data_IF_545103763473
#
_entry.id   IF_545103763473
#
_cell.length_a   1.000
_cell.length_b   1.000
_cell.length_c   1.000
_cell.angle_alpha   90.00
_cell.angle_beta   90.00
_cell.angle_gamma   90.00
#
_symmetry.space_group_name_H-M   'P 1'
#
loop_
_entity.id
_entity.type
_entity.pdbx_description
1 polymer ?
#
# COMPACT_ATOMS: atom_id res chain seq x y z
N UNK A 1 9.97 -60.80 32.69
CA UNK A 1 10.77 -59.65 32.88
C UNK A 1 10.91 -58.68 31.80
N UNK A 2 9.96 -57.36 32.44
CA UNK A 2 10.88 -56.39 32.38
C UNK A 2 11.30 -55.73 31.01
N UNK A 3 11.33 -54.88 30.60
CA UNK A 3 10.55 -53.66 30.88
C UNK A 3 11.12 -52.55 29.84
N UNK A 4 10.49 -51.45 29.48
CA UNK A 4 11.02 -49.92 29.24
C UNK A 4 10.53 -50.24 27.42
N UNK A 5 9.55 -48.81 27.34
CA UNK A 5 9.63 -48.38 26.30
C UNK A 5 8.59 -46.99 26.56
N UNK A 6 9.04 -46.35 27.03
CA UNK A 6 8.60 -44.76 27.26
C UNK A 6 9.40 -43.51 26.84
N UNK A 7 9.27 -42.66 25.74
CA UNK A 7 9.68 -41.48 25.54
C UNK A 7 10.71 -41.49 24.36
N UNK A 8 9.25 -40.76 23.67
CA UNK A 8 10.02 -39.91 22.41
C UNK A 8 8.58 -39.34 22.43
N UNK A 9 7.59 -38.94 22.68
CA UNK A 9 6.33 -38.09 22.16
C UNK A 9 6.51 -36.65 22.99
N UNK A 10 6.81 -36.47 23.62
CA UNK A 10 6.77 -34.85 24.50
C UNK A 10 7.74 -33.89 24.10
N UNK A 11 8.85 -34.58 23.36
CA UNK A 11 9.82 -33.16 22.73
C UNK A 11 8.63 -32.12 21.38
N UNK A 12 8.28 -32.08 20.82
CA UNK A 12 7.49 -31.57 19.77
C UNK A 12 6.58 -30.69 19.88
N UNK A 13 5.63 -31.06 21.67
CA UNK A 13 4.73 -30.01 22.05
C UNK A 13 5.47 -28.63 22.88
N UNK A 14 6.47 -28.80 23.37
CA UNK A 14 7.31 -27.90 24.05
C UNK A 14 7.70 -26.68 23.08
N UNK A 15 8.26 -27.05 21.79
CA UNK A 15 8.71 -26.38 21.12
C UNK A 15 7.98 -24.81 20.71
N UNK A 16 6.91 -25.30 19.47
CA UNK A 16 6.16 -24.83 19.45
C UNK A 16 5.19 -23.81 20.44
N UNK A 17 4.92 -23.67 21.33
CA UNK A 17 4.63 -22.99 22.49
C UNK A 17 5.30 -21.84 23.14
N UNK A 18 6.75 -22.78 23.49
CA UNK A 18 7.90 -21.56 23.48
C UNK A 18 7.70 -20.42 22.33
N UNK A 19 7.71 -20.75 20.98
CA UNK A 19 8.14 -20.32 19.92
C UNK A 19 6.94 -18.78 20.18
N UNK A 20 5.74 -19.15 20.58
CA UNK A 20 4.78 -18.74 20.47
C UNK A 20 4.25 -17.31 21.86
N UNK A 21 5.38 -18.26 23.12
CA UNK A 21 5.67 -16.71 24.00
C UNK A 21 6.94 -15.68 23.57
N UNK A 22 8.15 -16.25 22.96
CA UNK A 22 9.27 -15.48 22.66
C UNK A 22 8.68 -14.44 21.52
N UNK A 23 7.74 -14.64 20.63
CA UNK A 23 7.14 -13.69 19.89
C UNK A 23 6.37 -12.61 20.17
N UNK A 24 5.07 -13.24 21.04
CA UNK A 24 4.58 -11.97 22.28
C UNK A 24 5.69 -11.23 23.15
N UNK A 25 6.57 -12.29 24.17
CA UNK A 25 7.74 -11.10 24.63
C UNK A 25 8.37 -10.55 23.72
N UNK A 26 8.66 -10.82 22.84
CA UNK A 26 9.70 -9.70 21.83
C UNK A 26 8.89 -8.19 21.33
N UNK A 27 7.37 -8.65 21.30
CA UNK A 27 6.55 -7.54 21.11
C UNK A 27 6.56 -6.60 22.32
N UNK A 28 6.21 -6.93 23.54
CA UNK A 28 6.59 -6.26 24.25
C UNK A 28 7.49 -5.47 24.99
N UNK A 29 8.54 -5.84 24.96
CA UNK A 29 9.81 -5.50 25.29
C UNK A 29 10.10 -4.45 23.76
N UNK A 30 10.11 -4.88 22.80
CA UNK A 30 10.34 -3.68 22.15
C UNK A 30 9.60 -2.25 21.61
N UNK A 31 8.56 -2.84 22.86
CA UNK A 31 7.99 -1.07 22.55
C UNK A 31 8.54 -0.14 23.89
N UNK A 32 10.04 -0.51 24.41
CA UNK A 32 10.30 0.25 25.91
C UNK A 32 11.72 1.17 25.02
N UNK A 33 11.68 1.38 24.33
CA UNK A 33 13.12 2.32 23.48
C UNK A 33 12.31 3.60 22.88
N UNK A 34 11.61 3.57 21.95
CA UNK A 34 11.02 4.44 21.14
C UNK A 34 9.66 4.56 21.18
N UNK A 35 9.44 5.54 21.69
CA UNK A 35 7.42 6.46 21.37
C UNK A 35 7.24 6.57 20.70
N UNK A 36 6.53 5.95 19.36
CA UNK A 36 6.11 6.26 18.31
C UNK A 36 6.04 7.82 18.36
N UNK A 37 6.37 8.76 18.29
CA UNK A 37 5.57 10.08 18.17
C UNK A 37 4.36 10.07 17.49
N UNK A 38 3.73 10.19 18.41
CA UNK A 38 1.98 10.51 18.72
C UNK A 38 2.16 11.87 17.25
N UNK A 39 1.45 11.51 16.05
CA UNK A 39 0.95 12.36 15.36
C UNK A 39 0.60 13.79 15.82
N UNK A 40 1.36 14.83 15.29
CA UNK A 40 0.75 16.08 15.82
C UNK A 40 -0.23 16.67 14.91
N UNK A 41 -1.84 17.07 15.57
CA UNK A 41 -2.66 16.95 14.59
C UNK A 41 -2.67 17.53 13.33
N UNK A 42 -3.66 17.79 12.10
CA UNK A 42 -3.08 17.85 10.80
C UNK A 42 -3.08 19.23 10.66
N UNK A 43 -2.98 20.07 9.82
CA UNK A 43 -2.69 21.33 9.76
C UNK A 43 -3.95 22.36 10.02
N UNK A 44 -3.87 23.13 10.47
CA UNK A 44 -5.00 23.97 11.24
C UNK A 44 -4.84 25.18 10.01
N UNK A 45 -6.33 25.23 9.41
CA UNK A 45 -6.94 25.96 8.61
C UNK A 45 -7.88 26.97 8.55
N UNK A 46 -7.72 28.25 8.64
CA UNK A 46 -9.09 28.69 8.70
C UNK A 46 -10.04 28.71 7.08
N UNK A 47 -11.14 28.58 7.75
CA UNK A 47 -12.26 28.52 6.46
C UNK A 47 -11.65 29.69 5.58
N UNK A 48 -11.57 30.92 6.10
CA UNK A 48 -11.18 32.10 5.05
C UNK A 48 -10.12 32.33 4.17
N UNK A 49 -8.83 31.56 4.52
CA UNK A 49 -7.61 31.58 4.23
C UNK A 49 -7.44 30.48 3.00
N UNK A 50 -8.72 29.35 3.42
CA UNK A 50 -9.02 28.11 2.34
C UNK A 50 -9.58 28.92 1.09
N UNK A 51 -10.67 29.27 1.70
CA UNK A 51 -11.38 30.59 0.58
C UNK A 51 -10.66 31.16 -0.35
N UNK A 52 -10.09 31.65 0.45
CA UNK A 52 -8.64 33.06 -0.19
C UNK A 52 -7.92 32.32 -1.11
N UNK A 53 -7.23 31.23 -0.67
CA UNK A 53 -6.48 30.48 -1.56
C UNK A 53 -6.56 29.59 -2.98
N UNK A 54 -8.00 29.46 -2.98
CA UNK A 54 -8.67 28.67 -3.79
C UNK A 54 -9.54 29.78 -4.95
N UNK A 55 -9.58 31.04 -4.64
CA UNK A 55 -10.72 31.65 -4.97
C UNK A 55 -12.34 31.41 -5.02
N UNK A 56 -12.79 30.74 -3.67
CA UNK A 56 -13.37 30.74 -3.20
C UNK A 56 -14.26 31.74 -2.69
N UNK A 57 -15.56 31.85 -2.07
CA UNK A 57 -16.20 32.73 -1.18
C UNK A 57 -16.60 32.13 0.20
N UNK A 58 -16.50 32.49 1.26
CA UNK A 58 -16.76 32.37 2.47
C UNK A 58 -18.53 32.49 2.89
N UNK A 59 -19.12 31.37 2.95
CA UNK A 59 -20.56 31.73 3.97
C UNK A 59 -20.60 30.99 5.11
N UNK A 60 -21.35 32.07 6.18
CA UNK A 60 -21.04 31.49 7.59
C UNK A 60 -20.12 31.98 8.71
N UNK A 61 -19.65 31.58 9.60
CA UNK A 61 -18.59 31.71 10.48
C UNK A 61 -17.38 31.39 9.91
N UNK A 62 -16.60 32.27 10.30
CA UNK A 62 -14.91 32.10 10.09
C UNK A 62 -14.44 31.00 11.07
N UNK A 63 -15.09 29.63 10.50
CA UNK A 63 -14.23 28.29 11.43
C UNK A 63 -12.60 27.65 11.22
N UNK A 64 -12.29 27.22 11.94
CA UNK A 64 -10.96 26.20 11.94
C UNK A 64 -11.38 25.23 11.15
N UNK A 65 -10.32 24.65 10.45
CA UNK A 65 -11.03 22.73 10.26
C UNK A 65 -9.45 22.66 10.25
N UNK A 66 -9.27 20.94 10.40
CA UNK A 66 -8.70 19.76 10.68
C UNK A 66 -8.30 19.18 9.58
N UNK A 67 -8.02 18.96 8.65
CA UNK A 67 -7.59 17.84 7.57
C UNK A 67 -9.05 18.26 7.07
N UNK A 68 -9.27 17.27 6.17
CA UNK A 68 -10.21 17.18 5.08
C UNK A 68 -11.15 15.73 4.84
N UNK A 69 -11.93 15.46 4.95
CA UNK A 69 -12.36 14.21 4.07
C UNK A 69 -13.63 14.28 2.57
N UNK A 70 -13.26 13.58 1.71
CA UNK A 70 -14.82 13.53 0.63
C UNK A 70 -15.57 12.19 1.00
N UNK A 71 -15.47 11.53 2.01
CA UNK A 71 -16.57 10.48 2.46
C UNK A 71 -17.07 10.67 3.79
N UNK A 72 -18.33 11.00 3.45
CA UNK A 72 -19.06 11.37 5.21
C UNK A 72 -19.17 10.13 6.27
N UNK A 73 -19.06 9.01 5.49
CA UNK A 73 -18.68 7.77 6.41
C UNK A 73 -17.64 7.86 7.51
N UNK A 74 -16.44 8.01 6.81
CA UNK A 74 -15.23 8.46 7.30
C UNK A 74 -14.70 10.04 8.05
N UNK A 75 -15.56 10.45 7.76
CA UNK A 75 -15.40 11.65 8.41
C UNK A 75 -15.25 11.89 9.34
N UNK A 76 -14.57 12.75 10.31
CA UNK A 76 -14.24 13.06 11.94
C UNK A 76 -14.23 13.90 12.21
N UNK A 77 -14.54 14.28 13.62
CA UNK A 77 -14.74 15.81 14.08
C UNK A 77 -13.20 16.71 14.03
N UNK A 78 -14.20 17.67 13.40
CA UNK A 78 -12.97 19.62 12.98
C UNK A 78 -12.41 19.05 11.86
N UNK A 79 -12.89 18.23 10.49
CA UNK A 79 -12.69 18.40 9.48
C UNK A 79 -13.54 19.08 8.42
N UNK A 80 -13.02 19.34 6.90
CA UNK A 80 -13.66 20.21 6.22
C UNK A 80 -14.26 18.72 5.36
N UNK A 81 -15.66 19.04 5.22
CA UNK A 81 -15.95 17.89 4.22
C UNK A 81 -16.40 18.38 2.84
N UNK A 82 -15.62 17.69 1.67
CA UNK A 82 -15.67 17.91 0.26
C UNK A 82 -16.59 16.92 -0.59
N UNK A 83 -17.51 17.36 -0.72
CA UNK A 83 -18.66 16.90 -1.91
C UNK A 83 -17.62 16.53 -2.83
N UNK A 84 -17.72 15.36 -3.06
CA UNK A 84 -17.29 14.99 -4.84
C UNK A 84 -18.92 14.65 -5.70
N UNK A 85 -18.88 15.06 -7.04
CA UNK A 85 -20.35 15.38 -7.65
C UNK A 85 -19.72 13.75 -9.15
N UNK A 86 -20.25 12.74 -8.95
CA UNK A 86 -19.88 11.51 -9.92
C UNK A 86 -21.23 11.06 -9.90
N UNK A 87 -21.22 9.95 -10.20
CA UNK A 87 -22.77 9.07 -10.14
C UNK A 87 -23.61 9.54 -9.37
N UNK A 88 -23.22 10.02 -8.04
CA UNK A 88 -23.79 10.16 -6.90
C UNK A 88 -24.07 11.76 -6.55
N UNK A 89 -24.82 12.65 -6.21
CA UNK A 89 -24.03 13.93 -5.63
C UNK A 89 -24.02 13.70 -4.48
N UNK A 90 -22.14 14.06 -4.64
CA UNK A 90 -22.03 14.23 -2.68
C UNK A 90 -22.57 15.39 -1.81
N UNK A 91 -22.89 16.31 -2.31
CA UNK A 91 -24.21 17.44 -1.58
C UNK A 91 -24.98 16.70 -0.55
N UNK A 92 -25.86 15.48 -1.14
CA UNK A 92 -26.67 14.95 -0.37
C UNK A 92 -26.03 14.15 0.73
N UNK A 93 -24.94 14.05 0.98
CA UNK A 93 -23.86 13.77 2.04
C UNK A 93 -23.33 15.06 3.20
N UNK A 94 -24.01 15.84 3.11
CA UNK A 94 -23.12 17.25 3.85
C UNK A 94 -23.79 17.18 5.23
N UNK A 95 -24.98 16.79 5.32
CA UNK A 95 -25.79 16.85 6.78
C UNK A 95 -25.01 15.32 7.50
N UNK A 96 -24.56 14.15 6.70
CA UNK A 96 -24.66 13.32 7.40
C UNK A 96 -22.62 13.56 8.00
N UNK A 97 -22.47 14.07 6.84
CA UNK A 97 -20.40 14.48 7.44
C UNK A 97 -20.83 15.44 8.84
N UNK A 98 -21.15 16.86 8.59
CA UNK A 98 -21.71 17.42 9.68
C UNK A 98 -22.31 16.72 10.63
N UNK A 99 -23.15 15.80 10.85
CA UNK A 99 -23.88 14.89 12.29
C UNK A 99 -22.47 13.93 12.80
N UNK A 100 -21.14 13.73 11.38
CA UNK A 100 -19.96 13.10 12.22
C UNK A 100 -18.98 14.20 12.99
N UNK A 101 -18.83 15.30 12.70
CA UNK A 101 -18.54 16.91 13.33
C UNK A 101 -17.51 17.41 12.28
N UNK A 102 -18.01 17.21 10.56
CA UNK A 102 -17.67 18.15 10.00
C UNK A 102 -17.89 19.70 10.15
N UNK A 103 -16.70 20.89 10.70
CA UNK A 103 -16.65 21.81 10.77
C UNK A 103 -17.16 23.00 9.33
N UNK A 104 -16.74 21.86 8.43
CA UNK A 104 -17.08 23.45 7.17
C UNK A 104 -17.28 22.09 6.46
N UNK A 105 -17.40 22.65 4.62
CA UNK A 105 -17.86 21.90 3.45
C UNK A 105 -17.42 23.01 2.50
N UNK A 106 -16.72 22.12 1.22
CA UNK A 106 -17.28 22.37 0.12
C UNK A 106 -18.16 22.51 -0.42
N UNK A 107 -18.93 23.75 -1.64
CA UNK A 107 -20.47 23.42 -2.38
C UNK A 107 -20.43 24.00 -3.16
N UNK A 108 -20.79 23.68 -4.50
CA UNK A 108 -20.95 24.39 -5.68
C UNK A 108 -22.63 24.27 -5.76
N UNK A 109 -23.34 24.18 -5.14
CA UNK A 109 -24.62 24.44 -4.58
C UNK A 109 -25.04 24.94 -3.49
N UNK A 110 -24.57 26.62 -3.38
CA UNK A 110 -24.81 27.40 -2.29
C UNK A 110 -26.06 27.78 -1.75
N UNK A 111 -27.30 27.74 -2.46
CA UNK A 111 -28.45 27.74 -2.34
C UNK A 111 -29.30 27.12 -1.37
N UNK A 112 -28.90 25.67 -1.48
CA UNK A 112 -29.43 24.10 -0.92
C UNK A 112 -28.98 24.23 0.13
N UNK A 113 -27.81 24.38 0.49
CA UNK A 113 -26.79 24.04 1.71
C UNK A 113 -26.78 24.96 2.39
N UNK A 114 -26.88 26.59 2.34
CA UNK A 114 -26.29 27.79 3.17
C UNK A 114 -26.85 27.62 4.42
N UNK A 115 -28.17 26.83 4.85
CA UNK A 115 -28.46 27.29 6.30
C UNK A 115 -28.24 27.01 7.31
N UNK A 116 -27.37 25.84 7.29
CA UNK A 116 -26.50 25.30 8.32
C UNK A 116 -25.25 25.52 8.51
N UNK A 117 -24.52 26.21 8.66
CA UNK A 117 -23.20 25.97 9.40
C UNK A 117 -21.80 26.77 8.06
N UNK A 118 -20.95 26.55 8.22
CA UNK A 118 -19.55 27.34 7.28
C UNK A 118 -19.57 26.27 5.90
N UNK A 119 -19.61 27.15 4.74
CA UNK A 119 -19.34 26.81 3.80
C UNK A 119 -18.19 27.44 3.16
N UNK A 120 -17.54 26.98 2.02
CA UNK A 120 -16.60 27.70 0.89
C UNK A 120 -17.33 27.26 -0.25
N UNK A 121 -18.31 28.19 -0.59
CA UNK A 121 -18.63 28.58 -2.41
C UNK A 121 -17.63 27.95 -3.56
N UNK A 122 -17.24 27.30 -4.52
CA UNK A 122 -16.99 27.60 -5.67
C UNK A 122 -17.31 26.74 -6.69
N UNK A 123 -17.02 26.92 -7.84
CA UNK A 123 -17.63 26.40 -9.11
C UNK A 123 -17.50 25.25 -9.35
N UNK A 124 -16.42 24.06 -8.43
CA UNK A 124 -16.35 22.73 -8.87
C UNK A 124 -15.67 22.26 -7.88
N UNK A 125 -16.31 21.72 -6.57
CA UNK A 125 -15.38 21.09 -5.48
C UNK A 125 -14.66 20.27 -5.59
N UNK A 126 -14.45 19.43 -6.94
CA UNK A 126 -13.21 18.47 -7.41
C UNK A 126 -12.12 18.95 -7.78
N UNK A 127 -12.47 20.15 -8.43
CA UNK A 127 -11.32 21.20 -9.06
C UNK A 127 -10.65 21.90 -7.50
N UNK A 128 -11.50 22.47 -6.97
CA UNK A 128 -11.63 23.16 -5.56
C UNK A 128 -10.49 22.43 -4.74
N UNK A 129 -11.16 20.80 -4.31
CA UNK A 129 -9.68 20.07 -3.51
C UNK A 129 -8.33 20.02 -4.29
N UNK A 130 -8.40 19.93 -5.09
CA UNK A 130 -6.80 19.92 -6.12
C UNK A 130 -6.68 21.45 -5.82
N UNK A 131 -6.79 21.95 -5.88
CA UNK A 131 -6.37 23.84 -5.47
C UNK A 131 -6.04 23.73 -4.41
N UNK A 132 -7.07 23.44 -2.93
CA UNK A 132 -6.95 23.60 -1.79
C UNK A 132 -5.95 22.58 -1.71
N UNK A 133 -5.53 21.12 -1.85
CA UNK A 133 -4.09 20.60 -1.67
C UNK A 133 -3.24 21.09 -2.09
N UNK A 134 -2.95 21.75 -3.43
CA UNK A 134 -1.78 22.38 -4.03
C UNK A 134 -1.44 24.00 -2.87
N UNK A 135 -2.26 24.66 -2.89
CA UNK A 135 -2.46 25.60 -1.68
C UNK A 135 -1.70 24.84 -0.19
N UNK A 136 -2.50 24.08 0.18
CA UNK A 136 -1.51 23.96 1.69
C UNK A 136 -0.43 22.90 1.43
N UNK A 137 -0.28 22.23 0.49
CA UNK A 137 1.09 22.08 -0.29
C UNK A 137 2.30 22.95 0.12
N UNK A 138 2.10 24.10 -0.54
CA UNK A 138 2.78 25.53 -0.19
C UNK A 138 3.29 26.10 1.63
N UNK A 139 2.24 25.32 2.50
CA UNK A 139 2.46 25.28 4.08
C UNK A 139 3.41 24.23 4.54
N UNK A 140 3.33 22.95 3.55
CA UNK A 140 3.93 22.10 4.72
C UNK A 140 5.79 22.55 4.31
N UNK A 141 6.76 22.26 5.25
CA UNK A 141 8.41 22.44 5.08
C UNK A 141 8.43 20.50 5.07
N UNK A 142 8.21 19.99 4.29
CA UNK A 142 8.58 18.54 3.75
C UNK A 142 8.91 17.75 2.77
N UNK A 143 9.90 16.68 2.73
CA UNK A 143 10.34 16.46 1.26
C UNK A 143 9.09 15.39 1.17
N UNK A 144 8.67 15.77 -0.06
CA UNK A 144 7.82 14.85 -0.40
C UNK A 144 8.03 13.34 -1.46
N UNK A 145 7.83 12.45 -1.01
CA UNK A 145 7.80 11.52 -2.06
C UNK A 145 7.26 10.98 -2.88
N UNK A 146 6.83 10.86 -3.92
CA UNK A 146 6.22 10.29 -4.85
C UNK A 146 6.73 8.95 -4.80
N UNK A 147 5.20 8.01 -4.96
CA UNK A 147 5.61 6.15 -5.12
C UNK A 147 4.63 6.12 -6.36
N UNK A 148 5.17 5.75 -7.72
CA UNK A 148 4.26 4.74 -8.50
C UNK A 148 5.11 3.54 -9.63
N UNK A 149 4.30 3.09 -9.91
CA UNK A 149 4.68 1.68 -10.74
C UNK A 149 3.11 0.40 -10.42
N UNK A 150 3.49 -0.65 -11.69
CA UNK A 150 2.27 -1.19 -11.87
C UNK A 150 2.20 -2.16 -10.31
N UNK A 151 2.77 -2.83 -9.72
CA UNK A 151 2.79 -3.25 -8.64
C UNK A 151 3.82 -2.73 -7.34
N UNK A 152 3.36 -2.94 -6.33
CA UNK A 152 4.63 -2.60 -4.92
C UNK A 152 4.10 -1.60 -4.94
N UNK A 153 3.72 -0.73 -4.96
CA UNK A 153 3.84 1.22 -4.77
C UNK A 153 3.11 1.29 -3.24
N UNK A 154 2.03 0.25 -2.79
CA UNK A 154 1.79 0.50 -1.46
C UNK A 154 2.45 -0.21 -0.17
N UNK A 155 3.09 -1.46 -0.90
CA UNK A 155 3.98 -1.94 -0.06
C UNK A 155 5.05 -1.32 0.19
N UNK A 156 5.49 -0.55 -1.30
CA UNK A 156 7.33 -0.05 -0.88
C UNK A 156 6.90 1.49 -0.22
N UNK A 157 5.59 2.22 -0.45
CA UNK A 157 5.31 3.22 0.70
C UNK A 157 5.23 2.58 1.93
N UNK A 158 4.40 1.77 2.19
CA UNK A 158 4.40 1.04 3.84
C UNK A 158 5.61 1.15 4.46
N UNK A 159 6.82 0.52 3.89
CA UNK A 159 7.83 0.14 4.07
C UNK A 159 8.67 1.36 4.37
N UNK A 160 8.22 2.44 3.02
CA UNK A 160 9.40 3.37 3.07
C UNK A 160 8.75 4.41 4.28
N UNK A 161 7.39 4.50 5.13
CA UNK A 161 6.95 5.31 6.10
C UNK A 161 7.56 4.82 7.05
N UNK A 162 7.58 3.26 6.94
CA UNK A 162 8.51 2.59 8.58
C UNK A 162 9.89 2.84 8.47
N UNK A 163 10.64 2.70 7.14
CA UNK A 163 12.61 3.47 6.97
C UNK A 163 12.03 4.99 7.47
N UNK A 164 11.63 5.92 7.01
CA UNK A 164 11.83 6.77 7.16
C UNK A 164 11.43 7.34 8.86
N UNK A 165 10.20 6.62 9.28
CA UNK A 165 9.88 7.01 10.51
C UNK A 165 10.79 6.71 11.39
N UNK A 166 11.65 5.91 11.14
CA UNK A 166 13.23 5.54 12.40
C UNK A 166 13.77 6.68 12.60
N UNK A 167 13.53 7.71 12.07
CA UNK A 167 14.66 8.86 12.00
C UNK A 167 13.83 10.48 12.05
N UNK A 168 12.54 10.58 11.63
CA UNK A 168 12.06 11.53 10.44
C UNK A 168 10.29 11.41 11.18
N UNK A 169 9.79 12.03 11.03
CA UNK A 169 8.04 12.33 11.44
C UNK A 169 7.69 12.54 9.72
N UNK A 170 7.43 11.14 10.32
CA UNK A 170 6.75 10.63 8.35
C UNK A 170 5.40 10.48 8.03
N UNK A 171 5.06 10.87 7.29
CA UNK A 171 3.02 10.43 7.22
C UNK A 171 3.50 10.17 5.82
N UNK A 172 2.21 9.26 5.26
CA UNK A 172 2.11 8.26 4.40
C UNK A 172 0.44 8.48 4.25
N UNK A 173 0.00 8.49 2.76
CA UNK A 173 -1.50 8.37 2.39
C UNK A 173 -2.02 7.06 3.36
N UNK A 174 -2.98 7.12 3.93
CA UNK A 174 -3.72 6.02 4.21
C UNK A 174 -4.39 4.94 2.76
N UNK A 175 -4.14 3.52 3.02
CA UNK A 175 -4.46 2.40 2.13
C UNK A 175 -3.92 2.93 0.63
N UNK A 176 -5.23 3.04 -0.43
CA UNK A 176 -4.53 3.17 -1.69
C UNK A 176 -4.96 4.53 -2.37
N UNK A 177 -5.19 5.79 -1.65
CA UNK A 177 -5.52 6.87 -1.46
C UNK A 177 -4.34 7.96 -2.93
N UNK A 178 -4.32 7.10 -4.31
CA UNK A 178 -3.66 7.54 -5.01
C UNK A 178 -3.50 7.81 -6.36
N UNK A 179 -5.23 8.55 -6.30
CA UNK A 179 -5.77 9.19 -7.25
C UNK A 179 -5.91 10.86 -6.95
N UNK A 180 -6.68 11.25 -7.75
CA UNK A 180 -7.38 12.72 -7.64
C UNK A 180 -8.08 13.55 -6.44
N UNK A 181 -8.23 12.32 -6.05
CA UNK A 181 -9.67 12.67 -5.03
C UNK A 181 -8.74 12.11 -3.67
N UNK A 182 -7.56 10.76 -3.80
CA UNK A 182 -7.24 10.40 -2.18
C UNK A 182 -5.93 11.44 -2.06
N UNK A 183 -4.84 11.29 -3.03
CA UNK A 183 -3.44 12.17 -2.82
C UNK A 183 -3.77 13.84 -2.07
N UNK A 184 -4.81 14.59 -2.65
CA UNK A 184 -5.07 15.89 -2.23
C UNK A 184 -5.52 15.72 -0.60
N UNK A 185 -6.41 14.58 0.12
CA UNK A 185 -6.97 14.21 1.14
C UNK A 185 -5.56 13.93 2.23
N UNK A 186 -4.65 13.85 1.31
CA UNK A 186 -3.33 13.26 2.49
C UNK A 186 -2.59 14.25 2.71
N UNK A 187 -2.58 15.04 1.36
CA UNK A 187 -1.63 16.30 2.01
C UNK A 187 -2.37 16.95 2.97
N UNK A 188 -4.07 17.14 2.97
CA UNK A 188 -4.72 18.21 3.68
C UNK A 188 -4.65 17.42 4.90
N UNK A 189 -4.38 15.90 5.30
CA UNK A 189 -4.34 15.56 6.48
C UNK A 189 -3.04 15.45 7.38
N UNK A 190 -2.12 15.84 6.26
CA UNK A 190 -0.71 15.74 7.05
C UNK A 190 -0.04 16.97 8.25
N UNK A 191 -0.04 16.19 9.27
CA UNK A 191 0.56 17.05 10.33
C UNK A 191 1.66 18.31 9.98
N UNK A 192 1.50 19.31 10.84
CA UNK A 192 2.23 20.15 10.47
C UNK A 192 3.73 20.26 10.75
N UNK A 193 4.08 19.27 11.49
CA UNK A 193 5.42 19.14 11.75
C UNK A 193 5.78 17.90 10.98
N UNK A 194 4.93 17.14 9.87
CA UNK A 194 5.30 16.33 9.03
C UNK A 194 7.09 16.68 8.06
N UNK A 195 8.04 15.57 8.28
CA UNK A 195 9.40 15.77 7.41
C UNK A 195 9.10 15.60 6.40
N UNK A 196 8.74 14.33 6.40
CA UNK A 196 8.95 13.58 4.90
C UNK A 196 7.45 13.06 4.74
N UNK A 197 6.94 13.33 4.06
CA UNK A 197 5.69 12.78 2.98
C UNK A 197 5.29 12.07 1.74
N UNK A 198 4.85 10.70 2.03
CA UNK A 198 5.23 10.04 1.55
C UNK A 198 3.78 9.93 0.61
N UNK A 199 3.57 10.06 -0.82
CA UNK A 199 2.47 9.51 -1.27
C UNK A 199 2.11 8.96 -2.62
N UNK A 200 1.48 7.65 -2.53
CA UNK A 200 0.78 6.69 -3.80
C UNK A 200 0.68 7.89 -5.28
N UNK A 201 1.06 7.74 -6.16
CA UNK A 201 0.70 8.53 -7.99
C UNK A 201 -0.08 6.69 -8.45
N UNK A 202 -1.01 6.77 -8.53
CA UNK A 202 -1.32 6.08 -9.61
C UNK A 202 -1.93 6.06 -10.96
N UNK A 203 -2.32 5.60 -11.91
CA UNK A 203 -2.89 6.60 -13.48
C UNK A 203 -3.98 5.54 -13.98
N UNK A 204 -4.77 6.02 -14.68
CA UNK A 204 -5.76 5.23 -15.58
C UNK A 204 -5.52 5.90 -16.93
N UNK A 205 -4.12 6.45 -17.54
CA UNK A 205 -3.60 6.80 -18.91
C UNK A 205 -2.64 8.24 -18.69
N UNK A 206 -2.07 8.58 -19.56
CA UNK A 206 -1.29 10.01 -19.48
C UNK A 206 -1.81 11.02 -19.04
N UNK A 207 -0.45 11.70 -18.46
CA UNK A 207 -0.87 13.10 -17.79
C UNK A 207 -1.59 13.21 -16.34
N UNK A 208 -1.81 11.53 -16.23
CA UNK A 208 -2.24 11.62 -14.74
C UNK A 208 -1.00 11.89 -13.39
N UNK A 209 -0.14 11.07 -13.71
CA UNK A 209 0.81 11.26 -12.71
C UNK A 209 1.59 13.19 -12.56
N UNK A 210 1.87 13.31 -14.10
CA UNK A 210 2.07 14.50 -13.96
C UNK A 210 1.00 15.84 -13.14
N UNK A 211 -0.64 15.55 -13.51
CA UNK A 211 -1.37 16.51 -12.66
C UNK A 211 -0.97 16.05 -11.06
N UNK A 212 -0.78 14.24 -10.77
CA UNK A 212 -0.64 14.58 -9.33
C UNK A 212 0.49 15.13 -8.51
N UNK A 213 1.66 15.12 -9.58
CA UNK A 213 2.66 15.76 -9.18
C UNK A 213 3.22 17.36 -9.35
N UNK A 214 1.82 17.82 -10.04
CA UNK A 214 1.75 19.53 -9.91
C UNK A 214 0.98 19.96 -8.42
N UNK A 215 0.44 18.66 -7.92
CA UNK A 215 -0.27 19.39 -6.91
C UNK A 215 0.51 18.65 -5.72
N UNK A 216 1.25 17.69 -5.58
CA UNK A 216 2.49 17.18 -4.35
C UNK A 216 3.67 17.61 -4.53
N UNK A 217 4.30 18.08 -5.73
CA UNK A 217 5.73 19.08 -5.98
C UNK A 217 6.66 17.74 -5.31
N UNK A 218 6.77 16.76 -5.59
CA UNK A 218 7.95 15.60 -5.42
C UNK A 218 9.17 15.88 -5.23
N UNK A 219 10.09 15.56 -3.97
CA UNK A 219 11.44 16.12 -3.94
C UNK A 219 12.11 15.14 -4.46
N UNK A 220 11.23 13.81 -4.06
CA UNK A 220 11.74 12.29 -4.63
C UNK A 220 11.11 11.52 -5.00
N UNK A 221 11.17 10.80 -6.32
CA UNK A 221 10.64 9.99 -7.43
C UNK A 221 10.80 8.91 -7.59
N UNK A 222 9.80 7.75 -6.88
CA UNK A 222 10.60 5.83 -6.54
C UNK A 222 9.17 5.57 -7.76
N UNK A 223 10.26 5.03 -8.68
CA UNK A 223 9.27 3.89 -9.94
C UNK A 223 9.75 2.41 -9.68
N UNK A 224 8.85 2.17 -8.81
CA UNK A 224 8.73 0.34 -8.25
C UNK A 224 8.85 -0.78 -9.61
N UNK A 225 8.21 -0.88 -10.65
CA UNK A 225 8.29 -1.77 -12.05
C UNK A 225 7.32 -1.41 -12.87
N UNK A 226 7.36 -1.55 -14.17
CA UNK A 226 6.85 -1.52 -15.37
C UNK A 226 5.94 -3.07 -15.52
N UNK A 227 4.89 -3.15 -15.20
CA UNK A 227 4.35 -4.76 -15.42
C UNK A 227 2.53 -4.17 -16.19
N UNK A 228 2.50 -5.55 -16.48
CA UNK A 228 0.58 -5.52 -17.17
C UNK A 228 -0.40 -5.01 -16.55
N UNK A 229 -0.61 -4.15 -16.18
CA UNK A 229 -1.65 -3.13 -15.34
C UNK A 229 -1.95 -1.69 -16.28
N UNK A 230 -3.01 -1.49 -16.72
CA UNK A 230 -3.76 -0.37 -17.44
C UNK A 230 -3.11 -0.81 -18.79
N UNK A 231 -2.74 -1.45 -19.53
CA UNK A 231 -1.68 -1.94 -20.71
C UNK A 231 -2.79 -1.09 -21.82
N UNK A 232 -4.29 -1.65 -21.76
CA UNK A 232 -4.59 -0.83 -22.63
C UNK A 232 -5.34 0.39 -22.64
N UNK A 233 -5.18 1.27 -21.90
CA UNK A 233 -4.93 2.83 -21.63
C UNK A 233 -4.33 3.84 -22.29
N UNK A 234 -2.73 2.60 -22.25
CA UNK A 234 -1.75 3.67 -22.71
C UNK A 234 -0.56 2.89 -23.96
N UNK A 235 -1.54 1.87 -24.28
CA UNK A 235 -1.24 1.17 -25.86
C UNK A 235 0.56 0.40 -25.10
N UNK A 236 0.01 -0.61 -24.08
CA UNK A 236 1.29 -1.39 -24.10
C UNK A 236 2.58 -1.22 -22.57
N UNK A 237 3.40 -1.88 -22.35
CA UNK A 237 4.58 -2.22 -21.25
C UNK A 237 5.08 -0.51 -21.63
N UNK A 238 4.91 -0.47 -22.87
CA UNK A 238 5.88 0.73 -23.54
C UNK A 238 5.35 2.49 -22.85
N UNK A 239 3.85 2.17 -23.37
CA UNK A 239 2.78 2.83 -23.08
C UNK A 239 2.97 3.25 -21.10
N UNK A 240 2.90 2.00 -20.71
CA UNK A 240 3.13 2.45 -19.33
C UNK A 240 4.31 2.86 -18.31
N UNK A 241 5.61 2.48 -19.41
CA UNK A 241 6.82 3.17 -19.00
C UNK A 241 6.79 4.43 -18.99
N UNK A 242 5.80 5.11 -20.15
CA UNK A 242 6.18 6.56 -20.57
C UNK A 242 5.17 7.25 -19.53
N UNK A 243 4.02 6.84 -19.23
CA UNK A 243 3.25 6.99 -18.06
C UNK A 243 3.75 7.50 -17.25
N UNK A 244 4.27 6.44 -16.70
CA UNK A 244 5.14 6.20 -14.95
C UNK A 244 6.27 7.34 -14.95
N UNK A 245 7.05 7.53 -15.74
CA UNK A 245 8.04 7.82 -16.47
C UNK A 245 8.01 9.59 -15.94
N UNK A 246 6.18 10.57 -16.07
CA UNK A 246 5.72 11.59 -15.76
C UNK A 246 6.58 12.14 -14.37
N UNK A 247 6.52 10.63 -13.24
CA UNK A 247 7.10 11.23 -12.27
C UNK A 247 8.21 11.98 -11.85
N UNK A 248 9.33 11.53 -13.16
CA UNK A 248 10.64 11.15 -12.67
C UNK A 248 11.15 12.64 -13.72
N UNK A 249 10.24 13.07 -14.56
CA UNK A 249 10.54 14.04 -15.87
C UNK A 249 9.72 15.59 -14.49
N UNK A 250 8.93 15.31 -13.84
CA UNK A 250 8.48 16.36 -12.89
C UNK A 250 9.62 16.91 -11.78
N UNK A 251 10.39 16.05 -11.53
CA UNK A 251 11.15 16.22 -10.29
C UNK A 251 12.10 17.39 -10.55
N UNK A 252 12.50 18.41 -10.03
CA UNK A 252 13.49 19.43 -9.67
C UNK A 252 14.83 18.56 -10.02
N UNK A 253 15.66 19.48 -10.19
CA UNK A 253 17.26 19.41 -10.56
C UNK A 253 18.15 19.34 -9.01
N UNK A 254 17.27 19.30 -8.42
CA UNK A 254 17.55 19.51 -7.06
C UNK A 254 16.81 18.15 -5.88
N UNK A 255 16.09 17.60 -7.03
CA UNK A 255 15.42 15.67 -6.47
C UNK A 255 16.12 14.90 -6.59
N UNK A 256 15.83 13.75 -6.13
CA UNK A 256 15.96 12.25 -6.47
C UNK A 256 15.38 11.63 -7.08
N UNK A 257 15.84 10.75 -8.41
CA UNK A 257 14.95 9.73 -8.52
C UNK A 257 15.43 8.20 -7.83
N UNK A 258 14.57 7.68 -7.56
CA UNK A 258 15.11 6.11 -6.67
C UNK A 258 14.68 5.12 -7.82
N UNK A 259 15.38 4.60 -8.45
CA UNK A 259 14.88 3.37 -10.10
C UNK A 259 15.08 2.26 -9.68
N UNK A 260 14.82 1.11 -9.91
CA UNK A 260 14.87 0.04 -9.72
C UNK A 260 15.39 -0.86 -10.92
N UNK A 261 16.60 -0.74 -10.32
CA UNK A 261 17.53 -1.30 -11.61
C UNK A 261 17.76 -2.91 -12.16
N UNK A 262 16.49 -3.84 -11.36
CA UNK A 262 16.44 -5.11 -12.34
C UNK A 262 15.17 -4.78 -13.28
N UNK A 263 14.81 -3.58 -13.64
CA UNK A 263 13.42 -3.88 -14.39
C UNK A 263 14.34 -2.21 -15.73
N UNK A 264 14.26 -3.29 -16.37
CA UNK A 264 15.10 -2.08 -17.45
C UNK A 264 14.29 -1.15 -17.89
N UNK A 265 12.97 -0.80 -17.96
CA UNK A 265 12.11 0.26 -18.46
C UNK A 265 12.13 1.36 -17.74
N UNK A 266 12.30 1.14 -15.83
CA UNK A 266 12.71 1.77 -14.84
C UNK A 266 14.19 2.13 -14.96
N UNK A 267 15.23 1.51 -15.08
CA UNK A 267 16.63 1.78 -14.84
C UNK A 267 16.59 3.24 -16.75
N UNK A 268 15.73 2.45 -17.61
CA UNK A 268 15.96 3.75 -18.69
C UNK A 268 15.71 5.33 -18.18
N UNK A 269 14.16 4.97 -16.98
CA UNK A 269 13.91 6.46 -17.02
C UNK A 269 15.17 7.51 -16.11
N UNK A 270 16.55 7.02 -15.94
CA UNK A 270 17.46 7.79 -15.64
C UNK A 270 17.76 8.78 -16.64
N UNK A 271 17.24 9.27 -17.90
CA UNK A 271 17.75 9.68 -19.35
C UNK A 271 16.53 11.03 -19.20
N UNK A 272 15.42 10.52 -18.17
CA UNK A 272 13.93 11.79 -18.55
C UNK A 272 14.52 12.54 -17.48
N UNK A 273 15.25 12.60 -16.67
CA UNK A 273 15.27 13.86 -15.13
C UNK A 273 16.37 14.37 -15.39
N UNK A 274 16.81 15.99 -14.81
CA UNK A 274 17.89 16.14 -14.34
C UNK A 274 18.31 16.11 -13.06
N UNK A 275 17.45 15.62 -12.07
CA UNK A 275 17.56 15.29 -10.76
C UNK A 275 19.03 14.12 -10.62
N UNK A 276 19.10 13.69 -9.22
CA UNK A 276 20.13 13.02 -8.97
C UNK A 276 19.74 11.83 -8.88
N UNK A 277 20.19 10.73 -9.26
CA UNK A 277 19.24 8.93 -9.42
C UNK A 277 20.12 8.19 -8.56
N UNK A 278 19.39 7.59 -7.93
CA UNK A 278 20.19 6.63 -6.29
C UNK A 278 18.75 5.41 -7.59
N UNK A 279 19.86 4.06 -7.76
CA UNK A 279 19.43 3.13 -8.08
C UNK A 279 19.75 2.21 -7.16
N UNK A 280 17.85 0.95 -7.00
CA UNK A 280 18.20 -0.16 -6.15
C UNK A 280 17.60 -1.46 -6.44
N UNK A 281 17.69 -2.62 -5.98
CA UNK A 281 18.02 -4.03 -5.98
C UNK A 281 19.02 -4.75 -6.49
N UNK A 282 19.09 -6.04 -7.17
CA UNK A 282 20.20 -6.57 -6.81
C UNK A 282 21.33 -6.05 -7.77
N UNK A 283 21.15 -5.24 -8.63
CA UNK A 283 22.18 -4.60 -9.80
C UNK A 283 22.05 -3.08 -9.29
N UNK A 284 21.38 -2.57 -7.91
CA UNK A 284 21.44 -1.24 -7.71
C UNK A 284 22.39 -0.42 -6.84
N UNK A 285 22.72 0.53 -6.78
CA UNK A 285 23.17 1.26 -5.77
C UNK A 285 23.20 1.27 -4.05
N UNK A 286 22.02 0.71 -4.10
CA UNK A 286 21.17 0.01 -2.98
C UNK A 286 20.84 -1.48 -3.19
N UNK A 287 22.32 -2.06 -3.02
CA UNK A 287 22.22 -3.40 -3.36
C UNK A 287 21.88 -4.84 -2.59
N UNK A 288 20.50 -5.30 -2.73
CA UNK A 288 20.23 -6.87 -1.83
C UNK A 288 21.13 -8.20 -2.58
N UNK A 289 21.15 -8.35 -1.46
CA UNK A 289 22.05 -10.00 -1.66
C UNK A 289 21.77 -11.28 -0.57
N UNK A 290 22.19 -12.37 -0.66
CA UNK A 290 22.08 -13.46 -0.03
C UNK A 290 20.45 -13.35 1.04
N UNK A 291 19.65 -13.61 -0.09
CA UNK A 291 18.17 -13.73 0.07
C UNK A 291 17.87 -15.06 0.58
N UNK A 292 17.57 -14.97 1.75
CA UNK A 292 16.65 -16.42 2.49
C UNK A 292 15.39 -15.81 2.95
N UNK A 293 14.46 -17.06 2.92
CA UNK A 293 13.12 -17.14 3.17
C UNK A 293 12.82 -18.14 4.36
N UNK A 294 12.06 -17.24 5.39
CA UNK A 294 11.64 -18.28 6.72
C UNK A 294 10.80 -19.46 6.36
N UNK A 295 9.99 -20.56 7.26
CA UNK A 295 9.33 -21.31 6.93
C UNK A 295 7.74 -20.81 6.97
N UNK A 296 7.77 -19.22 6.82
CA UNK A 296 6.55 -17.97 6.43
C UNK A 296 7.04 -17.20 5.35
N UNK A 297 7.90 -17.90 4.36
CA UNK A 297 8.57 -17.14 3.22
C UNK A 297 8.59 -15.41 3.47
N UNK A 298 8.97 -15.06 4.55
CA UNK A 298 9.63 -13.89 5.31
C UNK A 298 10.91 -13.79 4.57
N UNK A 299 11.34 -12.81 4.04
CA UNK A 299 12.71 -12.34 3.74
C UNK A 299 13.41 -12.24 5.22
N UNK A 300 15.04 -12.97 5.26
CA UNK A 300 16.44 -11.81 5.18
C UNK A 300 16.84 -11.88 4.63
N UNK A 301 17.76 -10.74 4.56
CA UNK A 301 18.69 -10.62 3.30
C UNK A 301 19.77 -9.18 3.46
N UNK A 302 21.06 -9.21 3.03
CA UNK A 302 21.90 -8.67 3.13
C UNK A 302 21.68 -7.22 2.51
N UNK A 303 22.01 -5.91 2.44
CA UNK A 303 22.43 -4.65 1.44
C UNK A 303 23.52 -4.12 1.60
N UNK A 304 23.93 -3.67 0.54
CA UNK A 304 25.01 -2.61 1.10
C UNK A 304 24.39 -1.43 0.21
N UNK A 305 24.60 -0.06 0.54
CA UNK A 305 24.15 1.03 0.35
C UNK A 305 25.93 1.88 0.24
N UNK A 306 25.15 3.57 -0.79
CA UNK A 306 25.85 4.29 -0.30
C UNK A 306 26.59 4.88 1.24
N UNK A 307 25.67 4.64 2.07
CA UNK A 307 25.59 5.34 3.58
C UNK A 307 25.99 4.18 4.55
N UNK A 308 26.22 2.89 4.32
CA UNK A 308 26.91 1.81 4.84
C UNK A 308 26.42 0.18 4.16
N UNK A 309 26.59 -0.60 5.09
CA UNK A 309 26.45 -1.94 4.76
C UNK A 309 25.19 -2.70 6.24
N UNK A 310 24.55 -3.50 5.74
CA UNK A 310 24.00 -4.51 6.89
C UNK A 310 22.94 -5.68 6.47
N UNK A 311 22.38 -6.21 7.21
CA UNK A 311 21.94 -7.11 7.20
C UNK A 311 19.78 -7.09 7.75
N UNK A 312 19.11 -6.76 7.57
CA UNK A 312 17.31 -6.84 7.79
C UNK A 312 16.60 -8.26 7.43
N UNK A 313 15.69 -8.33 7.92
CA UNK A 313 14.53 -9.64 7.96
C UNK A 313 13.14 -8.83 8.06
N UNK A 314 12.39 -9.05 6.70
CA UNK A 314 10.94 -8.27 7.12
C UNK A 314 9.80 -9.46 7.61
N UNK A 315 8.96 -8.54 8.18
CA UNK A 315 7.89 -9.56 8.99
C UNK A 315 6.81 -9.94 7.64
N UNK A 316 6.85 -9.27 6.51
CA UNK A 316 5.81 -9.39 5.34
C UNK A 316 6.03 -10.60 4.43
N UNK A 317 5.28 -11.82 4.40
CA UNK A 317 5.96 -12.69 3.42
C UNK A 317 5.89 -12.19 1.96
N UNK A 318 7.05 -12.99 1.50
CA UNK A 318 7.14 -12.73 -0.11
C UNK A 318 8.68 -12.05 -0.44
N UNK A 319 9.48 -13.33 -1.52
CA UNK A 319 10.66 -12.61 -1.97
C UNK A 319 10.37 -11.25 -2.40
N UNK A 320 9.47 -10.73 -3.06
CA UNK A 320 8.84 -9.62 -3.80
C UNK A 320 9.15 -8.25 -2.90
N UNK A 321 9.33 -8.60 -1.99
CA UNK A 321 9.08 -7.72 -0.83
C UNK A 321 10.28 -7.18 -0.43
N UNK A 322 11.49 -7.91 -0.80
CA UNK A 322 13.01 -7.56 -1.10
C UNK A 322 13.66 -6.73 -1.57
N UNK A 323 12.62 -6.13 -2.70
CA UNK A 323 12.55 -4.91 -3.88
C UNK A 323 12.26 -3.86 -3.27
N UNK A 324 10.82 -3.90 -2.67
CA UNK A 324 10.03 -3.34 -2.07
C UNK A 324 11.21 -2.34 -0.96
N UNK A 325 11.72 -3.28 -0.19
CA UNK A 325 12.08 -2.76 1.18
C UNK A 325 13.61 -1.94 0.64
N UNK A 326 14.38 -2.82 -0.03
CA UNK A 326 15.62 -2.12 -1.08
C UNK A 326 15.33 -0.37 -1.22
N UNK A 327 13.80 -0.27 -2.31
CA UNK A 327 13.37 1.33 -2.13
C UNK A 327 12.99 1.78 -0.93
N UNK A 328 12.83 1.10 -0.31
CA UNK A 328 12.48 1.60 1.05
C UNK A 328 13.67 2.59 1.85
N UNK A 329 14.44 1.33 1.56
CA UNK A 329 15.97 1.63 1.97
C UNK A 329 16.81 2.73 1.49
N UNK A 330 16.69 2.70 0.32
CA UNK A 330 17.39 4.26 -0.62
C UNK A 330 16.51 5.40 -0.35
N UNK A 331 14.80 5.30 -0.18
CA UNK A 331 14.58 6.63 0.39
C UNK A 331 15.21 7.23 1.73
N UNK A 332 14.94 6.52 2.81
CA UNK A 332 15.61 6.61 4.15
C UNK A 332 16.93 6.82 4.00
N UNK A 333 17.30 6.61 3.00
CA UNK A 333 19.17 7.10 3.00
C UNK A 333 19.22 8.33 2.23
N UNK A 334 18.50 8.49 1.52
CA UNK A 334 18.57 10.28 0.46
C UNK A 334 17.45 11.12 1.59
N UNK A 335 16.67 10.64 2.40
CA UNK A 335 16.45 11.72 2.99
C UNK A 335 17.25 11.82 4.78
N UNK A 336 18.26 11.41 4.60
CA UNK A 336 19.32 11.01 5.91
C UNK A 336 19.06 10.51 7.31
N UNK A 337 18.22 9.35 6.89
CA UNK A 337 17.55 8.21 8.03
C UNK A 337 18.96 7.44 8.46
N UNK A 338 19.30 7.14 9.55
CA UNK A 338 20.42 6.44 9.91
C UNK A 338 20.17 4.57 9.04
N UNK A 339 20.99 4.07 9.19
CA UNK A 339 20.80 2.56 8.08
C UNK A 339 20.14 1.61 9.22
N UNK A 340 21.48 1.38 10.15
CA UNK A 340 21.15 0.77 11.63
C UNK A 340 19.55 0.75 11.68
N UNK A 341 18.85 1.77 11.77
CA UNK A 341 17.63 2.65 12.33
C UNK A 341 16.72 2.14 11.56
N UNK A 342 16.73 2.59 10.21
CA UNK A 342 16.20 2.15 9.03
C UNK A 342 15.75 0.20 8.79
N UNK A 343 16.77 -0.33 9.00
CA UNK A 343 17.13 -1.50 9.28
C UNK A 343 16.32 -2.27 9.95
N UNK A 344 16.32 -1.90 11.42
CA UNK A 344 15.84 -2.22 12.48
C UNK A 344 13.92 -2.10 12.42
N UNK A 345 13.60 -0.91 11.87
CA UNK A 345 12.46 -0.58 11.96
C UNK A 345 11.30 -1.67 10.41
N UNK A 346 12.12 -2.19 9.31
CA UNK A 346 11.58 -2.79 8.79
C UNK A 346 11.40 -4.05 9.39
N UNK A 347 12.20 -4.93 10.41
CA UNK A 347 12.05 -6.00 10.58
C UNK A 347 10.47 -5.71 11.69
N UNK A 348 9.62 -4.87 11.65
CA UNK A 348 8.19 -4.72 12.20
C UNK A 348 7.21 -4.27 11.75
N UNK A 349 7.72 -3.50 10.20
CA UNK A 349 7.29 -2.79 9.15
C UNK A 349 5.93 -3.86 8.63
N UNK A 350 4.61 -3.25 9.18
CA UNK A 350 3.52 -4.15 8.18
C UNK A 350 2.80 -3.47 6.90
N UNK A 351 2.53 -4.08 6.50
CA UNK A 351 2.06 -3.46 5.04
C UNK A 351 0.27 -3.55 4.97
N UNK A 352 0.11 -1.97 4.62
CA UNK A 352 -1.71 -1.74 4.46
C UNK A 352 -2.28 -2.33 3.57
N UNK A 353 -3.82 -2.14 3.74
CA UNK A 353 -4.64 -2.62 3.04
C UNK A 353 -4.42 -4.71 2.66
N UNK A 354 -5.31 -5.38 2.15
CA UNK A 354 -5.33 -6.96 2.19
C UNK A 354 -4.10 -7.34 0.98
N UNK A 355 -2.53 -6.98 1.97
CA UNK A 355 -1.60 -7.89 0.85
C UNK A 355 -0.60 -8.89 1.61
N UNK A 356 -0.87 -10.03 1.38
CA UNK A 356 -0.10 -11.05 1.93
C UNK A 356 -0.22 -11.55 3.37
N UNK A 357 -1.72 -10.77 3.84
CA UNK A 357 -1.67 -10.67 5.53
C UNK A 357 -2.00 -12.13 6.18
N UNK A 358 -0.97 -12.38 7.15
CA UNK A 358 -1.07 -13.79 7.74
C UNK A 358 -2.05 -13.74 8.51
N UNK A 359 -2.58 -14.59 9.05
CA UNK A 359 -3.98 -15.00 10.41
C UNK A 359 -4.04 -16.44 9.94
N UNK A 360 -4.67 -17.01 11.46
CA UNK A 360 -4.52 -18.41 11.57
C UNK A 360 -6.41 -18.59 11.35
N UNK A 361 -6.68 -20.40 11.08
CA UNK A 361 -7.88 -20.75 11.16
C UNK A 361 -7.81 -21.21 12.76
N UNK A 362 -9.05 -21.20 13.69
CA UNK A 362 -9.32 -21.95 14.22
C UNK A 362 -8.69 -23.61 14.52
N UNK A 363 -8.71 -23.71 13.63
CA UNK A 363 -7.87 -25.72 13.14
C UNK A 363 -6.37 -25.27 13.26
N UNK A 364 -5.75 -23.91 13.10
CA UNK A 364 -4.07 -23.44 13.06
C UNK A 364 -4.03 -23.80 11.21
N UNK A 365 -4.42 -23.80 10.45
CA UNK A 365 -4.15 -23.68 9.20
C UNK A 365 -3.71 -22.47 9.23
N UNK A 366 -2.88 -22.16 8.14
CA UNK A 366 -2.34 -20.65 7.65
C UNK A 366 -3.21 -19.80 7.16
N UNK A 367 -3.98 -18.24 7.07
CA UNK A 367 -4.73 -18.08 5.63
C UNK A 367 -3.34 -16.67 5.00
N UNK A 368 -2.83 -17.07 4.00
CA UNK A 368 -2.46 -15.67 3.23
C UNK A 368 -3.67 -14.81 2.63
N UNK A 369 -4.32 -13.68 2.72
CA UNK A 369 -4.68 -12.76 2.62
C UNK A 369 -4.63 -11.43 1.53
N UNK A 370 -4.75 -12.04 0.23
CA UNK A 370 -3.77 -11.11 -0.66
C UNK A 370 -4.80 -10.72 -1.76
N UNK A 371 -6.23 -10.11 -1.28
CA UNK A 371 -7.48 -10.48 -2.12
C UNK A 371 -8.05 -8.62 -2.26
N UNK A 372 -7.04 -7.96 -2.01
CA UNK A 372 -6.94 -6.57 -2.14
C UNK A 372 -7.05 -6.40 -4.06
N UNK A 373 -5.68 -6.86 -5.09
CA UNK A 373 -5.98 -6.61 -6.33
C UNK A 373 -4.87 -7.60 -7.04
N UNK A 374 -5.22 -8.39 -8.48
CA UNK A 374 -4.88 -9.32 -8.94
C UNK A 374 -4.06 -8.58 -10.18
N UNK A 375 -3.59 -8.94 -10.84
CA UNK A 375 -2.71 -8.88 -12.00
C UNK A 375 -1.40 -10.01 -12.15
N UNK A 376 -0.96 -10.27 -13.12
CA UNK A 376 -0.12 -11.60 -13.83
C UNK A 376 0.68 -11.29 -12.98
N UNK A 377 1.53 -10.25 -12.80
CA UNK A 377 2.97 -10.18 -12.09
C UNK A 377 2.26 -10.18 -10.96
N UNK A 378 1.84 -9.83 -10.42
CA UNK A 378 1.49 -9.56 -8.54
C UNK A 378 0.99 -11.33 -8.24
N UNK A 379 -0.02 -12.12 -9.30
CA UNK A 379 0.09 -13.20 -8.88
C UNK A 379 0.75 -14.30 -8.77
N UNK A 380 1.85 -13.98 -9.99
CA UNK A 380 2.95 -14.93 -9.96
C UNK A 380 3.93 -14.84 -8.06
N UNK A 381 4.42 -13.48 -8.12
CA UNK A 381 5.18 -13.09 -6.90
C UNK A 381 4.27 -14.06 -5.64
N UNK A 382 2.79 -13.63 -5.48
CA UNK A 382 2.15 -14.37 -4.14
C UNK A 382 2.19 -15.77 -4.34
N UNK A 383 1.78 -16.75 -5.42
CA UNK A 383 1.98 -18.16 -5.60
C UNK A 383 3.59 -18.54 -5.72
N UNK A 384 4.38 -17.67 -5.75
CA UNK A 384 5.98 -18.39 -5.52
C UNK A 384 5.77 -17.76 -4.16
N UNK A 385 5.75 -16.60 -3.47
CA UNK A 385 5.51 -16.69 -1.97
C UNK A 385 4.74 -18.14 -1.24
N UNK A 386 3.66 -18.57 -1.73
CA UNK A 386 2.99 -19.70 -1.39
C UNK A 386 3.86 -20.94 -1.41
N UNK A 387 4.25 -21.00 -2.45
CA UNK A 387 4.85 -22.04 -2.31
C UNK A 387 6.43 -22.23 -1.77
N UNK A 388 7.32 -21.21 -1.32
CA UNK A 388 8.09 -21.14 -0.34
C UNK A 388 7.37 -21.31 0.71
N UNK A 389 6.60 -21.19 1.58
CA UNK A 389 6.13 -21.52 2.63
C UNK A 389 6.27 -22.71 3.04
N UNK A 390 6.58 -23.55 4.16
CA UNK A 390 7.15 -24.64 5.05
C UNK A 390 5.35 -25.09 5.21
N UNK A 391 4.51 -25.89 4.63
CA UNK A 391 3.08 -26.16 4.03
C UNK A 391 2.92 -28.37 3.96
N UNK A 392 2.46 -28.68 4.68
CA UNK A 392 2.08 -30.04 4.22
C UNK A 392 1.13 -29.42 3.30
N UNK A 393 0.22 -28.75 2.92
CA UNK A 393 -0.76 -28.80 1.92
C UNK A 393 -0.95 -26.86 2.01
N UNK A 394 -0.46 -26.68 0.52
CA UNK A 394 -0.74 -25.08 -0.12
C UNK A 394 -1.79 -24.89 -0.75
N UNK A 395 -2.93 -24.48 -1.11
CA UNK A 395 -4.17 -24.13 -1.42
C UNK A 395 -4.00 -22.93 -2.29
N UNK A 396 -4.41 -22.46 -3.30
CA UNK A 396 -4.71 -21.13 -3.84
C UNK A 396 -5.76 -20.29 -3.96
N UNK A 397 -6.49 -19.79 -3.45
CA UNK A 397 -7.93 -19.91 -3.95
C UNK A 397 -8.11 -18.60 -4.58
N UNK A 398 -8.29 -18.55 -6.33
CA UNK A 398 -7.87 -17.51 -7.28
C UNK A 398 -8.95 -17.09 -8.00
N UNK A 399 -9.02 -15.45 -8.08
CA UNK A 399 -10.19 -14.99 -8.76
C UNK A 399 -10.05 -14.26 -9.45
N UNK A 400 -10.83 -13.23 -10.23
CA UNK A 400 -10.55 -12.39 -11.33
C UNK A 400 -9.52 -12.06 -11.28
N UNK A 401 -8.52 -11.66 -12.40
CA UNK A 401 -8.07 -10.20 -13.01
C UNK A 401 -8.33 -9.40 -13.74
N UNK A 402 -8.93 -8.02 -13.10
CA UNK A 402 -10.16 -7.40 -13.96
C UNK A 402 -9.22 -6.55 -14.83
N UNK A 403 -8.03 -6.11 -14.15
CA UNK A 403 -7.37 -4.81 -15.27
C UNK A 403 -6.40 -5.27 -16.06
N UNK A 404 -6.88 -6.51 -17.01
CA UNK A 404 -6.05 -6.19 -17.95
C UNK A 404 -6.33 -6.97 -19.56
N UNK A 405 -5.70 -6.35 -20.68
CA UNK A 405 -6.82 -6.59 -21.88
C UNK A 405 -6.59 -7.86 -22.54
N UNK A 406 -6.26 -9.15 -22.10
CA UNK A 406 -6.76 -10.20 -22.73
C UNK A 406 -6.63 -11.00 -21.22
N UNK A 407 -7.74 -10.93 -20.54
CA UNK A 407 -7.91 -11.74 -19.64
C UNK A 407 -7.32 -13.64 -19.41
N UNK A 408 -7.82 -14.20 -20.99
CA UNK A 408 -8.01 -15.35 -20.91
C UNK A 408 -6.63 -16.43 -21.14
N UNK A 409 -5.59 -15.80 -21.89
CA UNK A 409 -4.32 -16.05 -21.78
C UNK A 409 -3.86 -15.91 -20.26
N UNK A 410 -3.95 -14.63 -19.76
CA UNK A 410 -3.31 -14.60 -18.20
C UNK A 410 -3.58 -15.12 -17.57
N UNK A 411 -5.35 -15.26 -17.20
CA UNK A 411 -5.51 -16.35 -16.50
C UNK A 411 -5.24 -18.05 -16.32
N UNK A 412 -4.80 -18.25 -17.89
CA UNK A 412 -4.36 -20.00 -18.25
C UNK A 412 -2.91 -19.77 -17.64
N UNK A 413 -1.87 -18.67 -18.16
CA UNK A 413 -0.44 -18.58 -17.80
C UNK A 413 -0.06 -18.95 -16.34
N UNK A 414 -1.20 -18.06 -15.21
CA UNK A 414 -1.11 -18.07 -14.05
C UNK A 414 -1.62 -19.57 -13.66
N UNK A 415 -2.68 -20.04 -13.82
CA UNK A 415 -2.79 -21.53 -13.89
C UNK A 415 -1.98 -22.78 -14.29
N UNK A 416 -0.91 -22.14 -15.63
CA UNK A 416 -0.12 -23.01 -15.38
C UNK A 416 1.47 -23.14 -14.37
N UNK A 417 1.17 -21.62 -14.33
CA UNK A 417 2.64 -21.42 -13.28
C UNK A 417 1.93 -21.95 -11.78
N UNK A 418 1.26 -22.15 -11.21
CA UNK A 418 0.19 -22.36 -10.09
C UNK A 418 0.40 -24.26 -9.86
N UNK A 419 0.48 -24.89 -11.40
CA UNK A 419 0.30 -26.24 -11.59
C UNK A 419 1.74 -26.70 -11.24
N UNK A 420 3.15 -25.67 -12.45
CA UNK A 420 4.15 -26.19 -12.11
C UNK A 420 4.62 -25.97 -10.74
N UNK A 421 4.49 -24.99 -9.89
CA UNK A 421 4.44 -24.92 -8.47
C UNK A 421 4.13 -26.34 -7.58
N UNK A 422 2.98 -27.00 -8.16
CA UNK A 422 2.44 -28.37 -7.16
C UNK A 422 1.36 -27.78 -6.47
N UNK A 423 0.67 -26.85 -6.47
CA UNK A 423 0.04 -26.07 -5.91
C UNK A 423 -1.33 -26.23 -6.25
N UNK A 424 -2.06 -26.73 -4.90
CA UNK A 424 -4.00 -27.28 -5.00
C UNK A 424 -4.80 -25.44 -5.10
N UNK A 425 -5.07 -25.60 -6.73
CA UNK A 425 -5.51 -24.65 -6.72
C UNK A 425 -7.25 -24.97 -6.90
N UNK A 426 -7.81 -23.48 -6.27
CA UNK A 426 -9.55 -23.52 -6.10
C UNK A 426 -9.98 -22.43 -6.95
N UNK A 427 -10.45 -22.16 -8.13
CA UNK A 427 -11.29 -21.23 -8.88
C UNK A 427 -12.55 -20.45 -8.16
N UNK A 428 -12.56 -19.58 -8.33
CA UNK A 428 -13.98 -18.73 -7.40
C UNK A 428 -14.44 -17.80 -8.70
N UNK A 429 -15.42 -17.85 -9.20
CA UNK A 429 -16.56 -16.39 -10.10
C UNK A 429 -15.93 -16.49 -11.38
N UNK A 430 -14.50 -17.51 -11.77
CA UNK A 430 -14.49 -16.99 -13.29
C UNK A 430 -13.58 -18.12 -13.64
N UNK A 431 -14.14 -19.17 -15.15
CA UNK A 431 -13.45 -20.39 -15.81
C UNK A 431 -12.23 -19.60 -16.49
N UNK A 432 -11.80 -18.14 -16.63
CA UNK A 432 -10.38 -17.86 -17.44
C UNK A 432 -8.92 -18.80 -17.36
N UNK A 433 -8.88 -19.29 -16.08
CA UNK A 433 -8.29 -20.15 -15.63
C UNK A 433 -8.81 -21.55 -16.30
N UNK A 434 -8.83 -22.05 -17.13
CA UNK A 434 -9.43 -23.47 -17.43
C UNK A 434 -9.79 -24.40 -16.71
N UNK A 435 -10.38 -23.70 -15.58
CA UNK A 435 -10.62 -24.93 -14.45
C UNK A 435 -11.95 -24.15 -14.20
N UNK A 436 -13.14 -25.49 -14.02
CA UNK A 436 -13.92 -25.03 -13.09
C UNK A 436 -13.96 -24.39 -12.01
N UNK A 437 -14.67 -23.41 -12.18
CA UNK A 437 -15.19 -22.37 -10.86
C UNK A 437 -16.19 -23.09 -9.95
N UNK A 438 -15.49 -23.16 -8.63
CA UNK A 438 -16.20 -24.02 -7.60
C UNK A 438 -16.95 -23.10 -6.88
N UNK A 439 -18.61 -23.53 -6.73
CA UNK A 439 -19.78 -22.90 -6.12
C UNK A 439 -19.58 -22.64 -4.85
N UNK A 440 -19.05 -23.67 -4.06
CA UNK A 440 -19.01 -23.46 -2.46
C UNK A 440 -17.03 -22.99 -2.13
N UNK A 441 -16.88 -22.30 -2.06
CA UNK A 441 -15.33 -21.89 -1.37
C UNK A 441 -15.05 -23.07 -0.14
N UNK A 442 -15.80 -23.07 0.64
CA UNK A 442 -15.28 -23.84 1.66
C UNK A 442 -15.24 -25.41 1.46
N UNK A 443 -16.21 -25.99 0.75
CA UNK A 443 -16.68 -27.41 0.10
C UNK A 443 -15.05 -27.73 -0.77
N UNK A 444 -15.05 -27.01 -1.68
CA UNK A 444 -13.74 -26.94 -2.36
C UNK A 444 -12.13 -26.94 -1.79
N UNK A 445 -11.92 -26.00 -0.83
CA UNK A 445 -11.00 -26.20 -0.16
C UNK A 445 -10.61 -27.54 0.93
N UNK A 446 -11.81 -27.93 1.32
CA UNK A 446 -12.10 -28.72 2.16
C UNK A 446 -11.58 -28.79 3.83
N UNK A 447 -11.11 -29.71 4.66
CA UNK A 447 -10.74 -29.52 6.14
C UNK A 447 -9.16 -28.89 5.94
N UNK A 448 -8.88 -28.17 6.89
CA UNK A 448 -7.85 -27.76 7.19
C UNK A 448 -6.99 -27.83 8.19
N UNK A 449 -6.06 -27.99 8.79
CA UNK A 449 -5.42 -27.95 10.06
C UNK A 449 -4.14 -27.28 9.80
N UNK A 450 -3.46 -27.59 11.32
CA UNK A 450 -2.55 -27.25 11.23
C UNK A 450 -1.33 -27.06 10.77
N UNK A 451 -0.18 -26.61 9.68
CA UNK A 451 0.69 -26.87 8.52
C UNK A 451 -0.17 -26.91 7.44
N UNK A 452 -1.33 -26.33 7.11
CA UNK A 452 -2.24 -26.16 5.99
C UNK A 452 -1.81 -24.84 5.64
N UNK A 453 -1.63 -24.43 4.54
CA UNK A 453 -1.43 -23.00 3.78
C UNK A 453 -2.49 -22.72 3.11
N UNK A 454 -3.83 -21.52 3.30
CA UNK A 454 -4.14 -21.19 1.97
C UNK A 454 -3.93 -19.90 1.64
N UNK A 455 -3.40 -19.40 0.24
CA UNK A 455 -3.81 -17.88 0.02
C UNK A 455 -5.13 -17.78 -1.05
N UNK A 456 -5.47 -16.38 -0.30
CA UNK A 456 -6.98 -15.69 -0.97
C UNK A 456 -6.36 -14.93 -1.87
N UNK A 457 -6.55 -14.71 -2.90
CA UNK A 457 -6.14 -13.48 -4.23
C UNK A 457 -7.00 -13.34 -5.33
N UNK A 458 -7.30 -12.38 -5.46
CA UNK A 458 -8.27 -11.87 -6.25
C UNK A 458 -7.96 -9.81 -6.99
N UNK A 459 -8.45 -9.71 -7.60
CA UNK A 459 -9.25 -8.22 -8.20
C UNK A 459 -10.18 -7.99 -7.30
N UNK A 460 -10.09 -6.67 -6.58
CA UNK A 460 -11.62 -6.28 -5.67
C UNK A 460 -12.71 -6.77 -6.12
N UNK A 461 -13.06 -6.09 -7.32
CA UNK A 461 -14.33 -6.40 -7.70
C UNK A 461 -14.77 -7.89 -7.66
N UNK A 462 -14.10 -8.94 -7.39
CA UNK A 462 -14.14 -10.16 -7.16
C UNK A 462 -14.90 -10.70 -5.56
N UNK A 463 -13.93 -9.47 -4.69
CA UNK A 463 -14.87 -9.80 -3.28
C UNK A 463 -14.32 -10.83 -2.55
N UNK A 464 -13.15 -11.46 -3.02
CA UNK A 464 -13.00 -12.62 -2.12
C UNK A 464 -12.60 -12.42 -0.91
N UNK A 465 -12.48 -11.29 -0.25
CA UNK A 465 -12.25 -10.89 1.14
C UNK A 465 -13.03 -11.71 2.31
N UNK A 466 -14.71 -12.17 1.32
CA UNK A 466 -15.63 -12.82 2.44
C UNK A 466 -15.18 -14.64 2.38
N UNK A 467 -14.38 -14.93 1.52
CA UNK A 467 -13.50 -16.31 1.72
C UNK A 467 -12.64 -16.22 2.97
N UNK A 468 -12.25 -15.25 2.99
CA UNK A 468 -10.95 -14.80 4.38
C UNK A 468 -12.33 -15.24 5.53
N UNK A 469 -13.03 -14.17 5.46
CA UNK A 469 -13.65 -14.17 6.99
C UNK A 469 -15.03 -15.77 7.25
N UNK A 470 -15.06 -16.46 5.74
CA UNK A 470 -15.68 -17.95 6.25
C UNK A 470 -14.50 -18.58 6.62
N UNK A 471 -13.70 -18.75 6.28
CA UNK A 471 -11.65 -19.67 6.39
C UNK A 471 -12.04 -19.06 8.02
N UNK A 472 -11.65 -17.68 8.88
CA UNK A 472 -11.61 -17.87 9.70
C UNK A 472 -12.66 -17.74 11.10
N UNK A 473 -13.90 -18.01 10.54
CA UNK A 473 -15.28 -18.48 11.63
C UNK A 473 -15.58 -19.70 11.73
N UNK A 474 -14.69 -20.54 10.71
CA UNK A 474 -14.83 -21.60 10.72
C UNK A 474 -14.18 -22.86 11.74
N UNK A 475 -15.35 -23.17 12.48
CA UNK A 475 -15.71 -23.90 13.55
C UNK A 475 -14.37 -25.31 13.33
N UNK A 476 -14.25 -25.74 14.29
CA UNK A 476 -13.45 -27.21 13.69
C UNK A 476 -14.93 -28.21 13.78
#
# INVERSE_FOLDING_TARGET
HVGGGGARHVVFGRLATEQHHEVDALCRDALVGHRPTVPSAPVRIRASEAAAGIGGRLIGPDVTFDGASFDSRSTVPGQLFVPIVAERNGHEFIGAARDRGAVAHLTSEPDEFRRDGTAIEVADTSQALLALAQWARGRLDAQVVGVTGSVGKTSAKDLMAAACGAGRRTTANERSFNNEQGLPVTILNAPDDTEVLIVEMGMRGFGHIAQLCEIARPDIGVVTVVGHAHTELVGGLDGVARAKGELVEALPASGTAVLNADDERVAAMRSRTGADVVTYGAAGDVRVSAVELDGFARARFHVDTPWGSGATRLSVPGAHMVTNAAAAIAVAGVVGVDLDAALEWLTTATVSGVRMVLSTTPSGATIVNDAYNANPTSMRAALDALSAMDAGRRVAVLGLMAEIDDPGPAHREIAAHAAALGLDVIVLGTDLYGIEPAADPLAAIGPLGAGDVVLVKASRSAGLEHVVELLAARQR
#
